data_IF_953248659917
#
_entry.id   IF_953248659917
#
_cell.length_a   1.000
_cell.length_b   1.000
_cell.length_c   1.000
_cell.angle_alpha   90.00
_cell.angle_beta   90.00
_cell.angle_gamma   90.00
#
_symmetry.space_group_name_H-M   'P 1'
#
loop_
_entity.id
_entity.type
_entity.pdbx_description
1 polymer ?
#
# COMPACT_ATOMS: atom_id res chain seq x y z
N UNK A 1 -11.11 5.76 -14.01
CA UNK A 1 -9.85 6.19 -13.53
C UNK A 1 -9.28 5.71 -12.51
N UNK A 2 -7.51 5.53 -12.84
CA UNK A 2 -6.82 5.14 -11.92
C UNK A 2 -5.86 5.91 -12.12
N UNK A 3 -5.50 6.23 -10.82
CA UNK A 3 -4.69 7.55 -10.61
C UNK A 3 -3.98 8.35 -9.31
N UNK A 4 -2.69 8.37 -9.32
CA UNK A 4 -2.06 8.31 -7.87
C UNK A 4 -1.85 9.97 -7.33
N UNK A 5 -2.86 10.79 -7.61
CA UNK A 5 -3.01 11.99 -7.55
C UNK A 5 -4.20 12.68 -6.12
N UNK A 6 -4.09 13.57 -5.82
CA UNK A 6 -4.90 13.59 -5.23
C UNK A 6 -6.24 14.42 -6.17
N UNK A 7 -7.43 13.76 -6.34
CA UNK A 7 -8.67 13.96 -7.64
C UNK A 7 -9.65 15.18 -6.72
N UNK A 8 -9.82 16.19 -6.80
CA UNK A 8 -11.39 16.39 -6.09
C UNK A 8 -12.22 15.92 -7.01
N UNK A 9 -13.07 15.09 -6.07
CA UNK A 9 -14.69 14.90 -6.50
C UNK A 9 -15.86 15.43 -7.28
N UNK A 10 -15.44 16.93 -6.41
CA UNK A 10 -16.54 17.59 -7.21
C UNK A 10 -16.27 18.21 -8.01
N UNK A 11 -15.58 19.00 -8.42
CA UNK A 11 -14.56 19.58 -9.09
C UNK A 11 -14.76 18.83 -10.78
N UNK A 12 -14.22 17.48 -10.39
CA UNK A 12 -14.04 17.07 -11.39
C UNK A 12 -15.17 15.95 -11.96
N UNK A 13 -16.16 15.64 -11.48
CA UNK A 13 -17.54 15.22 -11.36
C UNK A 13 -17.56 13.69 -11.17
N UNK A 14 -16.90 13.12 -10.48
CA UNK A 14 -16.72 11.81 -10.08
C UNK A 14 -17.73 11.42 -8.72
N UNK A 15 -18.70 10.60 -9.03
CA UNK A 15 -19.99 10.08 -8.09
C UNK A 15 -19.20 9.34 -6.59
N UNK A 16 -17.39 8.65 -7.18
CA UNK A 16 -16.77 7.96 -6.02
C UNK A 16 -15.83 7.58 -6.48
N UNK A 17 -15.42 7.97 -5.38
CA UNK A 17 -13.24 7.25 -5.28
C UNK A 17 -13.22 6.23 -4.41
N UNK A 18 -12.16 5.11 -4.38
CA UNK A 18 -11.33 4.45 -3.87
C UNK A 18 -10.15 4.91 -3.47
N UNK A 19 -9.99 5.18 -2.21
CA UNK A 19 -8.57 5.95 -1.41
C UNK A 19 -8.47 5.49 -0.49
N UNK A 20 -6.74 4.95 -0.39
CA UNK A 20 -5.90 4.87 0.44
C UNK A 20 -5.68 5.89 1.02
N UNK A 21 -6.43 6.27 2.41
CA UNK A 21 -6.00 7.51 2.90
C UNK A 21 -7.12 7.71 4.34
N UNK A 22 -6.55 7.98 5.52
CA UNK A 22 -7.38 8.58 6.37
C UNK A 22 -7.68 10.24 6.38
N UNK A 23 -7.59 10.72 5.41
CA UNK A 23 -7.79 12.17 5.53
C UNK A 23 -9.24 12.52 5.35
N UNK A 24 -10.21 12.76 5.96
CA UNK A 24 -11.37 13.04 5.55
C UNK A 24 -11.73 14.50 5.21
N UNK A 25 -12.45 14.99 4.00
CA UNK A 25 -12.86 16.38 3.94
C UNK A 25 -14.00 16.61 4.12
N UNK A 26 -13.93 17.53 4.95
CA UNK A 26 -15.45 18.04 5.73
C UNK A 26 -16.62 17.85 4.78
N UNK A 27 -16.59 17.72 3.21
CA UNK A 27 -17.62 18.01 2.65
C UNK A 27 -17.73 16.18 1.78
N UNK A 28 -16.82 15.36 2.39
CA UNK A 28 -17.13 14.08 1.73
C UNK A 28 -17.13 12.94 2.70
N UNK A 29 -18.04 12.08 2.12
CA UNK A 29 -18.78 11.12 3.64
C UNK A 29 -17.50 9.73 3.01
N UNK A 30 -17.27 9.45 4.00
CA UNK A 30 -16.06 8.69 3.94
C UNK A 30 -16.57 7.15 4.74
N UNK A 31 -16.85 6.17 3.74
CA UNK A 31 -17.02 4.77 4.35
C UNK A 31 -16.00 3.93 4.28
N UNK A 32 -15.28 3.49 5.59
CA UNK A 32 -14.62 2.24 5.48
C UNK A 32 -14.84 0.63 4.76
N UNK A 33 -13.98 0.56 3.89
CA UNK A 33 -14.05 -0.88 3.15
C UNK A 33 -13.29 -1.94 3.36
N UNK A 34 -12.25 -1.68 3.52
CA UNK A 34 -11.13 -2.67 4.09
C UNK A 34 -10.15 -2.19 4.65
N UNK A 35 -9.30 -3.17 5.50
CA UNK A 35 -7.86 -2.79 6.01
C UNK A 35 -6.89 -3.65 5.11
N UNK A 36 -6.12 -2.71 4.60
CA UNK A 36 -5.23 -2.74 3.55
C UNK A 36 -4.02 -2.96 3.98
N UNK A 37 -3.19 -4.37 4.64
CA UNK A 37 -1.72 -4.88 4.76
C UNK A 37 -0.97 -4.37 4.25
N UNK A 38 0.17 -3.78 4.14
CA UNK A 38 1.34 -3.34 3.47
C UNK A 38 2.75 -4.33 3.72
N UNK A 39 3.64 -4.74 3.04
CA UNK A 39 4.51 -5.70 3.30
C UNK A 39 5.56 -5.10 2.32
N UNK A 40 6.78 -5.17 2.78
CA UNK A 40 7.86 -5.03 2.35
C UNK A 40 8.79 -5.98 1.54
N UNK A 41 9.31 -5.56 0.37
CA UNK A 41 9.68 -7.07 -0.89
C UNK A 41 10.87 -6.81 -1.56
N UNK A 42 11.28 -7.56 -1.75
CA UNK A 42 12.76 -7.24 -2.31
C UNK A 42 12.24 -8.88 -3.60
N UNK A 43 13.25 -8.89 -4.92
CA UNK A 43 13.19 -9.75 -6.05
C UNK A 43 14.81 -10.41 -5.38
N UNK A 44 14.76 -11.68 -5.84
CA UNK A 44 15.34 -13.37 -5.40
C UNK A 44 16.56 -12.24 -5.75
N UNK A 45 16.59 -12.49 -6.99
CA UNK A 45 18.28 -11.75 -7.63
C UNK A 45 18.70 -10.46 -6.93
N UNK A 46 18.13 -9.66 -6.44
CA UNK A 46 18.44 -8.74 -5.38
C UNK A 46 18.96 -9.22 -4.26
N UNK A 47 18.40 -10.13 -3.44
CA UNK A 47 18.72 -10.69 -2.29
C UNK A 47 19.97 -11.33 -2.20
N UNK A 48 19.97 -12.20 -3.76
CA UNK A 48 21.49 -13.26 -3.92
C UNK A 48 22.75 -11.67 -4.04
N UNK A 49 22.61 -10.60 -4.20
CA UNK A 49 23.79 -9.84 -4.50
C UNK A 49 23.95 -9.07 -3.48
N UNK A 50 22.86 -8.85 -2.69
CA UNK A 50 23.01 -7.85 -1.35
C UNK A 50 22.51 -8.74 -0.03
N UNK A 51 22.48 -9.62 0.01
CA UNK A 51 22.24 -10.95 1.31
C UNK A 51 20.65 -10.44 1.79
N UNK A 52 20.31 -11.41 2.59
CA UNK A 52 18.65 -11.36 2.89
C UNK A 52 18.49 -10.84 4.09
N UNK A 53 18.06 -9.73 4.70
CA UNK A 53 17.99 -8.94 5.78
C UNK A 53 16.87 -9.66 6.54
N UNK A 54 17.19 -9.79 7.63
CA UNK A 54 16.26 -10.51 8.79
C UNK A 54 16.03 -9.52 9.87
N UNK A 55 16.36 -8.78 10.12
CA UNK A 55 16.25 -7.44 10.94
C UNK A 55 15.95 -6.47 10.50
N UNK A 56 15.17 -5.61 11.37
CA UNK A 56 14.78 -3.97 10.73
C UNK A 56 15.76 -3.33 10.82
N UNK A 57 17.16 -3.54 11.64
CA UNK A 57 18.47 -2.89 11.18
C UNK A 57 19.42 -3.24 9.75
N UNK A 58 18.83 -4.48 9.44
CA UNK A 58 19.96 -4.89 8.10
C UNK A 58 18.68 -4.21 7.44
N UNK A 59 17.11 -4.46 7.07
CA UNK A 59 16.96 -3.55 5.96
C UNK A 59 17.11 -2.05 5.98
N UNK A 60 17.60 -2.29 6.73
CA UNK A 60 18.07 -0.32 6.65
C UNK A 60 19.19 0.14 5.85
N UNK A 61 19.83 -0.90 5.61
CA UNK A 61 20.76 -0.85 4.79
C UNK A 61 20.85 -1.16 2.97
N UNK A 62 20.06 -1.12 3.11
CA UNK A 62 19.30 -1.88 1.49
C UNK A 62 18.61 -0.18 0.45
N UNK A 63 19.27 -0.53 -0.21
CA UNK A 63 18.67 0.97 -1.23
C UNK A 63 16.85 0.19 -1.50
N UNK A 64 16.16 1.30 -1.41
CA UNK A 64 15.10 1.62 -1.19
C UNK A 64 14.40 2.35 -2.34
N UNK A 65 13.14 1.71 -2.85
CA UNK A 65 12.21 2.33 -4.36
C UNK A 65 11.06 2.70 -3.22
N UNK A 66 10.66 3.72 -3.39
CA UNK A 66 9.69 4.24 -2.76
C UNK A 66 9.25 5.50 -3.41
N UNK A 67 7.58 5.71 -3.08
CA UNK A 67 6.69 6.49 -3.62
C UNK A 67 6.89 7.89 -3.52
N UNK A 68 6.67 8.77 -4.52
CA UNK A 68 7.37 10.18 -4.54
C UNK A 68 6.39 11.19 -4.28
N UNK A 69 4.84 10.86 -3.89
CA UNK A 69 3.58 11.64 -3.49
C UNK A 69 3.94 11.38 -1.73
N UNK A 70 4.70 10.76 -1.14
CA UNK A 70 5.06 10.80 0.53
C UNK A 70 6.37 11.29 0.58
N UNK A 71 6.78 11.81 1.58
CA UNK A 71 7.73 12.43 2.15
C UNK A 71 8.02 11.22 3.76
N UNK A 72 7.41 10.34 3.75
CA UNK A 72 7.55 9.73 5.06
C UNK A 72 8.44 8.58 4.35
N UNK A 73 9.30 8.75 5.59
CA UNK A 73 10.97 7.52 5.76
C UNK A 73 11.18 6.50 6.86
N UNK A 74 10.21 6.89 8.06
CA UNK A 74 10.09 6.68 9.00
C UNK A 74 8.52 5.61 9.51
N UNK A 75 8.51 4.49 9.46
CA UNK A 75 7.75 3.41 9.99
C UNK A 75 7.88 3.30 11.16
N UNK A 76 7.11 2.98 11.99
CA UNK A 76 6.99 1.97 13.14
C UNK A 76 6.35 0.76 12.97
N UNK A 77 7.16 -0.02 12.73
CA UNK A 77 6.90 -1.31 12.85
C UNK A 77 6.85 -2.52 14.04
N UNK A 78 5.81 -3.41 14.10
CA UNK A 78 5.68 -4.17 15.26
C UNK A 78 6.10 -5.37 15.24
N UNK A 79 6.52 -6.24 15.97
CA UNK A 79 6.42 -7.90 15.77
C UNK A 79 5.80 -8.49 15.96
N UNK A 80 4.96 -8.87 15.60
CA UNK A 80 3.49 -10.05 15.69
C UNK A 80 3.74 -10.75 16.90
N UNK A 81 4.62 -11.81 17.23
CA UNK A 81 4.47 -12.62 18.32
C UNK A 81 5.09 -11.91 19.64
N UNK A 82 6.17 -10.75 19.57
CA UNK A 82 6.38 -10.20 20.83
C UNK A 82 5.26 -9.30 21.08
N UNK A 83 4.84 -8.06 20.62
CA UNK A 83 4.70 -6.90 20.40
C UNK A 83 5.77 -6.20 20.20
N UNK A 84 7.37 -6.11 20.53
CA UNK A 84 8.07 -5.36 20.35
C UNK A 84 8.07 -4.28 18.99
N UNK A 85 8.28 -2.98 19.26
CA UNK A 85 8.17 -1.76 18.87
C UNK A 85 9.78 -1.48 17.80
N UNK A 86 9.91 -1.31 16.69
CA UNK A 86 11.57 -0.77 15.99
C UNK A 86 10.67 0.44 15.03
N UNK A 87 12.00 1.21 14.46
CA UNK A 87 11.37 2.18 13.70
C UNK A 87 12.28 1.59 12.55
N UNK A 88 11.65 1.65 11.03
CA UNK A 88 12.42 1.06 10.00
C UNK A 88 12.34 2.36 8.98
N UNK A 89 14.22 2.77 9.41
CA UNK A 89 14.12 3.83 7.85
C UNK A 89 14.49 3.50 6.87
N UNK A 90 13.69 3.76 6.06
CA UNK A 90 14.40 3.92 4.36
C UNK A 90 14.68 4.66 3.56
N UNK A 91 16.08 4.58 3.34
CA UNK A 91 16.78 5.81 2.12
C UNK A 91 16.40 5.36 0.91
N UNK A 92 15.39 6.27 0.27
CA UNK A 92 15.20 5.90 -0.95
C UNK A 92 16.71 6.50 -2.22
N UNK A 93 16.72 5.46 -2.72
CA UNK A 93 17.73 5.99 -4.03
C UNK A 93 16.57 6.11 -5.56
N UNK A 94 15.30 5.44 -5.37
CA UNK A 94 14.74 5.74 -6.40
C UNK A 94 13.10 5.96 -6.15
N UNK A 95 12.88 7.31 -6.89
CA UNK A 95 11.18 7.82 -6.27
C UNK A 95 10.79 7.58 -7.60
N UNK A 96 9.57 6.94 -7.21
CA UNK A 96 8.07 7.14 -8.46
C UNK A 96 6.82 7.33 -7.96
N UNK A 97 6.00 7.99 -8.63
CA UNK A 97 4.28 8.56 -8.22
C UNK A 97 3.83 7.24 -9.20
N UNK A 98 3.97 6.13 -9.75
CA UNK A 98 3.16 5.44 -9.76
C UNK A 98 3.89 3.76 -9.25
N UNK A 99 2.79 3.68 -8.83
CA UNK A 99 2.83 2.40 -7.87
C UNK A 99 3.48 1.06 -8.71
N UNK A 100 2.88 0.95 -9.93
CA UNK A 100 2.67 0.05 -10.90
C UNK A 100 4.16 -0.25 -11.03
N UNK A 101 5.27 0.63 -11.40
CA UNK A 101 6.47 1.32 -11.64
C UNK A 101 7.19 0.79 -10.63
N UNK A 102 6.80 1.41 -9.03
CA UNK A 102 7.46 0.48 -8.12
C UNK A 102 7.49 -1.05 -7.94
N UNK A 103 6.53 -1.75 -8.50
CA UNK A 103 6.64 -3.17 -8.56
C UNK A 103 7.54 -3.53 -9.41
N UNK A 104 7.34 -2.82 -10.81
CA UNK A 104 8.36 -3.77 -11.58
C UNK A 104 9.56 -3.46 -11.22
N UNK A 105 10.21 -2.21 -10.99
CA UNK A 105 11.69 -1.64 -10.36
C UNK A 105 12.02 -2.72 -9.19
N UNK A 106 11.08 -3.46 -8.26
CA UNK A 106 11.34 -4.26 -7.23
C UNK A 106 11.62 -5.50 -7.76
N UNK A 107 10.61 -5.69 -8.83
CA UNK A 107 11.08 -7.17 -9.51
C UNK A 107 12.44 -7.35 -10.89
N UNK A 108 12.50 -6.40 -10.91
CA UNK A 108 13.41 -6.21 -11.75
C UNK A 108 15.42 -6.09 -10.90
N UNK A 109 14.62 -6.30 -9.39
CA UNK A 109 15.96 -6.39 -8.72
C UNK A 109 16.88 -4.87 -8.74
N UNK A 110 16.09 -3.79 -8.67
CA UNK A 110 16.73 -2.37 -8.58
C UNK A 110 16.48 -2.21 -6.51
N UNK A 111 15.95 -2.72 -6.06
CA UNK A 111 15.89 -2.61 -4.59
C UNK A 111 15.14 -3.11 -4.05
N UNK A 112 14.83 -2.84 -3.06
CA UNK A 112 13.52 -3.20 -1.80
C UNK A 112 12.43 -2.16 -1.72
N UNK A 113 10.96 -2.47 -1.63
CA UNK A 113 10.53 -1.41 -1.77
C UNK A 113 8.83 -2.04 -0.95
N UNK A 114 7.74 -1.29 -0.91
CA UNK A 114 6.36 -2.24 -0.06
C UNK A 114 5.13 -1.96 -1.04
N UNK A 115 4.56 -2.76 -1.40
CA UNK A 115 3.12 -2.90 -1.89
C UNK A 115 2.09 -3.54 -0.57
N UNK A 116 1.15 -3.24 -1.17
CA UNK A 116 -0.12 -3.82 -0.66
C UNK A 116 0.15 -5.26 -1.14
N UNK A 117 -0.26 -6.21 0.14
CA UNK A 117 -0.11 -7.63 0.13
C UNK A 117 -0.98 -8.19 -1.23
N UNK A 118 -2.76 -8.07 -0.79
CA UNK A 118 -3.11 -8.42 -1.53
C UNK A 118 -3.13 -7.96 -3.35
N UNK A 119 -1.95 -7.25 -3.48
CA UNK A 119 -1.76 -6.93 -5.33
C UNK A 119 0.02 -7.62 -5.39
N UNK A 120 0.40 -8.70 -4.69
CA UNK A 120 1.51 -9.21 -4.82
C UNK A 120 1.61 -10.57 -4.39
N UNK A 121 0.57 -10.86 -4.07
CA UNK A 121 -0.01 -12.67 -3.57
C UNK A 121 0.42 -13.67 -4.76
N UNK A 122 0.75 -13.28 -5.78
CA UNK A 122 0.78 -14.12 -6.94
C UNK A 122 2.59 -14.08 -6.68
N UNK A 123 2.65 -12.91 -6.79
CA UNK A 123 4.54 -12.88 -7.05
C UNK A 123 5.22 -13.46 -5.85
N UNK A 124 4.55 -13.36 -4.69
CA UNK A 124 4.76 -14.03 -3.37
C UNK A 124 4.78 -15.04 -3.70
N UNK A 125 3.79 -16.40 -4.57
CA UNK A 125 2.96 -17.66 -4.14
C UNK A 125 3.94 -18.24 -5.34
N UNK A 126 4.41 -17.31 -6.37
CA UNK A 126 5.43 -18.11 -7.37
C UNK A 126 6.78 -17.75 -7.54
N UNK A 127 6.90 -16.99 -6.16
CA UNK A 127 8.28 -16.97 -5.75
C UNK A 127 9.38 -15.67 -6.82
N UNK A 128 8.65 -14.94 -7.55
CA UNK A 128 9.14 -13.65 -8.23
C UNK A 128 9.54 -12.52 -7.41
N UNK A 129 8.80 -12.65 -6.06
CA UNK A 129 9.14 -11.53 -5.20
C UNK A 129 9.42 -12.45 -3.48
N UNK A 130 10.18 -11.78 -2.84
CA UNK A 130 10.20 -12.48 -1.38
C UNK A 130 9.86 -11.54 -0.55
N UNK A 131 8.99 -11.57 0.04
CA UNK A 131 8.61 -10.63 1.40
C UNK A 131 9.78 -10.54 2.65
N UNK A 132 9.91 -9.40 2.70
CA UNK A 132 10.77 -9.27 4.10
C UNK A 132 10.54 -8.79 5.21
N UNK A 133 11.03 -9.55 6.16
CA UNK A 133 10.32 -9.30 7.72
C UNK A 133 9.05 -9.98 7.89
N UNK A 134 8.99 -11.11 7.81
CA UNK A 134 7.39 -11.60 7.47
C UNK A 134 6.59 -11.88 9.17
N UNK A 135 7.86 -11.88 10.24
CA UNK A 135 7.35 -11.32 11.34
C UNK A 135 7.20 -10.21 12.27
N UNK A 136 7.56 -8.78 11.57
CA UNK A 136 6.83 -7.77 11.49
C UNK A 136 5.41 -7.60 10.41
N UNK A 137 4.58 -7.10 11.54
CA UNK A 137 3.50 -5.41 10.79
C UNK A 137 4.30 -4.75 10.31
N UNK A 138 4.19 -3.95 9.29
CA UNK A 138 5.04 -2.98 8.85
C UNK A 138 4.46 -1.62 8.85
N UNK A 139 2.88 -1.92 8.15
CA UNK A 139 1.92 -0.60 8.30
C UNK A 139 0.85 -1.56 7.60
N UNK A 140 -0.75 -0.73 8.36
CA UNK A 140 -1.91 -1.40 7.47
C UNK A 140 -2.64 0.31 7.24
N UNK A 141 -3.37 0.03 6.57
CA UNK A 141 -4.16 1.58 6.03
C UNK A 141 -5.52 1.18 5.81
N UNK A 142 -6.39 2.13 5.73
CA UNK A 142 -7.82 1.95 5.40
C UNK A 142 -8.19 2.28 3.91
N UNK A 143 -8.46 0.85 3.24
CA UNK A 143 -9.11 1.61 2.18
C UNK A 143 -10.74 1.71 2.17
N UNK A 144 -10.95 3.00 2.01
CA UNK A 144 -12.59 4.13 1.63
C UNK A 144 -12.56 4.49 0.61
N UNK A 145 -14.66 3.96 0.61
CA UNK A 145 -15.18 4.26 -0.09
C UNK A 145 -15.22 6.21 -0.01
N UNK A 146 -14.89 7.04 -0.89
CA UNK A 146 -15.44 8.30 -0.82
C UNK A 146 -16.29 9.22 -1.49
N UNK A 147 -17.58 9.62 -1.12
CA UNK A 147 -18.25 10.15 -2.00
C UNK A 147 -19.01 11.76 -1.48
N UNK A 148 -19.44 12.17 -2.24
CA UNK A 148 -20.50 13.51 -2.01
C UNK A 148 -21.48 13.32 -1.48
N UNK A 149 -21.34 14.10 0.08
CA UNK A 149 -23.00 14.32 0.70
C UNK A 149 -24.16 14.57 0.34
N UNK A 150 -24.64 13.77 -0.85
CA UNK A 150 -26.51 14.33 -1.62
C UNK A 150 -27.37 14.04 -0.36
N UNK A 151 -28.58 13.80 -0.13
CA UNK A 151 -29.31 13.74 0.12
C UNK A 151 -30.43 12.67 0.30
N UNK A 152 -29.62 11.94 -1.06
CA UNK A 152 -29.68 10.43 -1.54
C UNK A 152 -28.53 10.40 -1.95
N UNK A 153 -27.83 9.38 -1.79
CA UNK A 153 -27.12 8.29 -2.25
C UNK A 153 -27.28 7.66 -3.36
N UNK A 154 -26.86 7.98 -4.16
CA UNK A 154 -27.45 7.60 -5.74
C UNK A 154 -27.39 5.77 -5.65
N UNK A 155 -27.96 5.28 -6.25
CA UNK A 155 -27.98 3.42 -5.97
C UNK A 155 -26.55 3.01 -6.90
N UNK A 156 -26.28 3.69 -8.45
CA UNK A 156 -24.90 3.56 -8.61
C UNK A 156 -23.82 3.42 -7.39
N UNK A 157 -23.59 4.37 -6.84
CA UNK A 157 -22.56 4.57 -5.42
C UNK A 157 -23.33 2.91 -4.26
N UNK A 158 -24.28 3.24 -4.15
CA UNK A 158 -24.71 2.31 -3.00
C UNK A 158 -24.45 0.94 -3.91
N UNK A 159 -25.02 0.29 -5.25
CA UNK A 159 -24.81 -0.50 -5.61
C UNK A 159 -23.21 -1.21 -5.83
N UNK A 160 -22.43 -0.51 -6.21
CA UNK A 160 -20.62 -0.30 -6.40
C UNK A 160 -20.13 -0.73 -4.79
N UNK A 161 -20.66 -0.17 -4.24
CA UNK A 161 -20.63 -0.06 -2.31
C UNK A 161 -20.68 -1.99 -2.02
N UNK A 162 -22.49 -2.36 -1.99
CA UNK A 162 -22.21 -3.39 -1.71
C UNK A 162 -21.55 -4.81 -2.47
N UNK A 163 -21.23 -4.54 -4.37
CA UNK A 163 -21.11 -5.39 -4.37
C UNK A 163 -19.05 -5.68 -4.21
N UNK A 164 -18.64 -4.38 -3.92
CA UNK A 164 -17.11 -4.37 -3.40
C UNK A 164 -17.04 -4.93 -2.12
N UNK A 165 -18.02 -4.84 -1.19
CA UNK A 165 -18.08 -5.92 0.29
C UNK A 165 -18.29 -6.93 0.06
N UNK A 166 -18.95 -7.56 -0.67
CA UNK A 166 -19.14 -8.68 -0.95
C UNK A 166 -17.56 -9.44 -1.64
N UNK A 167 -17.13 -9.07 -2.68
CA UNK A 167 -15.73 -9.51 -3.38
C UNK A 167 -14.56 -9.41 -2.45
N UNK A 168 -14.95 -8.72 -1.20
CA UNK A 168 -13.57 -8.40 -0.21
C UNK A 168 -13.77 -9.24 0.43
N UNK A 169 -14.75 -9.83 1.07
CA UNK A 169 -15.44 -10.85 1.69
C UNK A 169 -15.36 -12.34 1.35
N UNK A 170 -15.37 -12.58 -0.17
CA UNK A 170 -15.01 -13.85 -0.10
C UNK A 170 -13.35 -13.79 -0.41
N UNK A 171 -12.47 -13.34 -0.54
CA UNK A 171 -11.57 -13.22 -0.33
C UNK A 171 -10.02 -13.19 0.70
#
# INVERSE_FOLDING_TARGET
VLDNRHIDLIAEGFDLALRVSKTPSPSLIVKPLAKIEFVLLAAPDYLARHGTPDTPEAVMQHQAILPSYTSQQNWEITHRHTGEKAILHLSPVIRSDNTLMIRELIKAGAGIGYQPLWAVQQELKDGTLVQLLPDYTIWTDQLNATYVDRAFLSAKVRSFINFFNEKISEG
#
